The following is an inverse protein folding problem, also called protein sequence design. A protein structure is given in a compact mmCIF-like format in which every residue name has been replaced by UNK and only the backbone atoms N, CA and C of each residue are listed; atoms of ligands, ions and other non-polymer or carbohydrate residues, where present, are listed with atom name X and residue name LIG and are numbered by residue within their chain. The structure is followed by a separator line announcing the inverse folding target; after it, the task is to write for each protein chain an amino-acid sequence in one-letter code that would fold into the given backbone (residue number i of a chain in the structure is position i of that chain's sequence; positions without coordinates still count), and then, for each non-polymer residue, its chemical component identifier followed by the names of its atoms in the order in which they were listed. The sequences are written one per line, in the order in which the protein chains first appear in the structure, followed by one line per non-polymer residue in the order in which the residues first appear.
data_IF_074066702371
#
_entry.id   IF_074066702371
#
_cell.length_a   1.000
_cell.length_b   1.000
_cell.length_c   1.000
_cell.angle_alpha   90.00
_cell.angle_beta   90.00
_cell.angle_gamma   90.00
#
_symmetry.space_group_name_H-M   'P 1'
#
loop_
_entity.id
_entity.type
_entity.pdbx_description
1 polymer ?
#
# COMPACT_ATOMS: atom_id res chain seq x y z
N UNK A 1 48.05 36.56 -18.05
CA UNK A 1 47.34 35.48 -18.43
C UNK A 1 46.06 34.87 -18.67
N UNK A 2 45.04 35.45 -17.13
CA UNK A 2 43.31 35.08 -16.87
C UNK A 2 43.14 35.61 -18.48
N UNK A 3 43.32 36.89 -18.77
CA UNK A 3 42.18 37.72 -19.38
C UNK A 3 42.16 37.18 -20.82
N UNK A 4 42.98 36.33 -21.26
CA UNK A 4 43.70 35.84 -22.50
C UNK A 4 42.51 34.50 -22.96
N UNK A 5 42.47 33.24 -22.01
CA UNK A 5 41.90 32.35 -22.01
C UNK A 5 40.25 32.58 -21.86
N UNK A 6 39.77 33.40 -20.99
CA UNK A 6 38.69 34.18 -20.71
C UNK A 6 38.28 34.66 -21.94
N UNK A 7 38.91 35.34 -23.25
CA UNK A 7 38.53 35.93 -24.35
C UNK A 7 38.50 34.54 -25.21
N UNK A 8 39.24 33.57 -25.12
CA UNK A 8 39.44 32.45 -25.74
C UNK A 8 38.24 31.39 -25.82
N UNK A 9 37.50 31.71 -24.59
CA UNK A 9 36.84 31.14 -23.98
C UNK A 9 35.32 31.49 -24.54
N UNK A 10 35.03 32.86 -24.69
CA UNK A 10 33.99 33.94 -25.44
C UNK A 10 34.16 33.71 -26.66
N UNK A 11 35.04 33.61 -27.38
CA UNK A 11 34.98 33.56 -28.52
C UNK A 11 34.34 31.91 -29.18
N UNK A 12 34.58 30.88 -28.32
CA UNK A 12 33.96 29.56 -28.65
C UNK A 12 32.55 29.22 -27.86
N UNK A 13 32.03 30.05 -27.53
CA UNK A 13 30.68 30.37 -26.41
C UNK A 13 29.69 29.22 -27.35
N UNK A 14 29.14 29.16 -28.20
CA UNK A 14 28.44 28.19 -29.12
C UNK A 14 28.90 26.97 -28.75
N UNK A 15 30.00 26.43 -28.75
CA UNK A 15 30.44 25.08 -28.49
C UNK A 15 30.40 24.96 -27.12
N UNK A 16 31.36 25.75 -26.63
CA UNK A 16 31.75 25.81 -25.18
C UNK A 16 29.94 25.32 -24.38
N UNK A 17 29.01 26.50 -24.53
CA UNK A 17 27.47 26.61 -24.58
C UNK A 17 27.54 25.08 -24.25
N UNK A 18 27.52 24.31 -25.76
CA UNK A 18 26.61 23.10 -25.96
C UNK A 18 27.40 21.77 -25.17
N UNK A 19 28.47 22.10 -24.80
CA UNK A 19 28.85 21.09 -23.66
C UNK A 19 28.69 21.23 -22.60
N UNK A 20 27.98 22.18 -21.75
CA UNK A 20 27.81 22.87 -20.58
C UNK A 20 26.43 22.31 -20.56
N UNK A 21 25.66 22.33 -21.83
CA UNK A 21 23.81 22.14 -21.99
C UNK A 21 24.10 20.67 -21.46
N UNK A 22 25.18 19.73 -22.45
CA UNK A 22 25.49 18.05 -22.32
C UNK A 22 25.65 18.09 -20.66
N UNK A 23 26.76 18.29 -20.06
CA UNK A 23 27.24 17.95 -18.69
C UNK A 23 25.44 18.33 -17.96
N UNK A 24 24.68 19.17 -18.21
CA UNK A 24 23.70 19.68 -17.48
C UNK A 24 22.40 18.49 -17.58
N UNK A 25 22.17 18.37 -18.45
CA UNK A 25 21.09 17.31 -19.05
C UNK A 25 21.79 15.85 -18.33
N UNK A 26 22.88 14.83 -18.53
CA UNK A 26 24.18 14.42 -17.93
C UNK A 26 23.67 14.09 -16.38
N UNK A 27 24.15 15.51 -15.87
CA UNK A 27 23.86 15.71 -14.19
C UNK A 27 22.56 14.90 -13.61
N UNK A 28 21.17 16.28 -14.50
CA UNK A 28 19.98 16.13 -14.40
C UNK A 28 19.60 14.27 -14.30
N UNK A 29 20.21 13.54 -15.09
CA UNK A 29 19.30 12.60 -15.64
C UNK A 29 19.90 11.48 -14.37
N UNK A 30 21.85 11.49 -14.30
CA UNK A 30 21.96 11.18 -12.96
C UNK A 30 21.83 11.51 -11.31
N UNK A 31 21.48 12.57 -11.06
CA UNK A 31 20.56 12.96 -9.86
C UNK A 31 19.25 12.30 -10.06
N UNK A 32 18.59 12.37 -10.82
CA UNK A 32 17.13 12.07 -10.99
C UNK A 32 17.36 10.34 -10.32
N UNK A 33 18.01 10.02 -11.28
CA UNK A 33 18.66 8.14 -11.06
C UNK A 33 18.80 7.78 -9.68
N UNK A 34 19.74 8.81 -9.47
CA UNK A 34 20.03 8.28 -8.19
C UNK A 34 19.11 8.79 -6.80
N UNK A 35 18.49 9.89 -6.83
CA UNK A 35 16.97 10.61 -5.89
C UNK A 35 16.33 9.10 -6.18
N UNK A 36 15.96 8.35 -6.94
CA UNK A 36 14.63 7.80 -7.32
C UNK A 36 15.58 6.41 -6.90
N UNK A 37 16.78 5.99 -6.98
CA UNK A 37 17.50 4.95 -6.37
C UNK A 37 17.43 4.87 -5.13
N UNK A 38 18.06 5.71 -4.21
CA UNK A 38 17.67 5.76 -2.86
C UNK A 38 16.31 6.25 -1.76
N UNK A 39 15.54 6.93 -2.85
CA UNK A 39 13.58 6.61 -2.42
C UNK A 39 13.37 4.95 -2.67
N UNK A 40 13.78 4.07 -3.21
CA UNK A 40 13.49 2.77 -3.67
C UNK A 40 14.15 1.88 -2.64
N UNK A 41 15.02 2.29 -2.56
CA UNK A 41 16.09 1.86 -1.50
C UNK A 41 15.90 1.74 0.05
N UNK A 42 15.50 3.11 0.37
CA UNK A 42 14.89 3.58 1.70
C UNK A 42 13.25 2.95 2.03
N UNK A 43 12.53 2.98 1.23
CA UNK A 43 10.65 2.43 0.59
C UNK A 43 11.08 0.67 0.92
N UNK A 44 12.42 -0.09 0.49
CA UNK A 44 12.22 -1.09 0.43
C UNK A 44 12.67 -1.73 2.06
N UNK A 45 13.45 -1.08 3.02
CA UNK A 45 14.01 -1.24 4.23
C UNK A 45 12.80 -1.00 4.96
N UNK A 46 11.88 -0.25 4.68
CA UNK A 46 10.78 -0.21 5.63
C UNK A 46 10.57 -1.37 5.98
N UNK A 47 10.15 -1.58 7.50
CA UNK A 47 9.52 -2.44 8.28
C UNK A 47 7.80 -2.53 7.45
N UNK A 48 7.24 -3.61 7.32
CA UNK A 48 6.17 -3.89 6.50
C UNK A 48 4.69 -3.68 7.75
N UNK A 49 5.43 -3.87 8.99
CA UNK A 49 4.37 -3.62 10.28
C UNK A 49 3.70 -5.61 10.09
N UNK A 50 4.10 -6.25 9.05
CA UNK A 50 3.48 -7.22 9.57
C UNK A 50 4.14 -8.72 8.82
N UNK A 51 3.99 -9.48 9.30
CA UNK A 51 4.18 -10.76 8.16
C UNK A 51 4.21 -11.80 7.40
N UNK A 52 4.15 -11.63 5.74
CA UNK A 52 3.71 -12.22 4.93
C UNK A 52 4.07 -13.64 4.39
N UNK A 53 4.96 -14.24 4.89
CA UNK A 53 5.55 -15.73 5.06
C UNK A 53 4.90 -16.34 5.33
N UNK A 54 4.54 -17.90 4.50
CA UNK A 54 3.59 -18.92 4.45
C UNK A 54 2.11 -17.82 4.31
N UNK A 55 1.63 -17.33 4.35
CA UNK A 55 0.49 -16.43 3.82
C UNK A 55 0.15 -16.45 2.23
N UNK A 56 -0.90 -17.46 2.15
CA UNK A 56 -1.43 -17.39 0.88
C UNK A 56 -2.65 -16.75 0.49
N UNK A 57 -2.96 -15.69 -0.53
CA UNK A 57 -3.80 -14.77 -1.07
C UNK A 57 -4.47 -15.80 -1.72
N UNK A 58 -5.89 -16.32 -1.31
CA UNK A 58 -7.07 -16.98 -2.20
C UNK A 58 -8.32 -15.76 -2.73
N UNK A 59 -8.15 -15.20 -3.55
CA UNK A 59 -9.05 -14.27 -4.31
C UNK A 59 -10.12 -15.23 -4.85
N UNK A 60 -11.75 -15.12 -3.89
CA UNK A 60 -13.08 -15.71 -4.47
C UNK A 60 -13.53 -14.44 -5.15
N UNK A 61 -14.09 -14.14 -6.26
CA UNK A 61 -14.63 -13.46 -7.46
C UNK A 61 -15.94 -14.11 -7.18
N UNK A 62 -17.02 -13.11 -6.58
CA UNK A 62 -18.69 -13.59 -6.09
C UNK A 62 -18.77 -12.08 -7.13
N UNK A 63 -19.66 -12.65 -8.40
CA UNK A 63 -20.50 -11.88 -8.77
C UNK A 63 -21.42 -11.17 -8.06
N UNK A 64 -21.80 -9.71 -7.37
CA UNK A 64 -22.62 -9.05 -6.71
C UNK A 64 -24.02 -8.94 -8.09
N UNK A 65 -24.80 -9.11 -7.38
CA UNK A 65 -26.08 -9.36 -8.07
C UNK A 65 -26.91 -8.38 -8.71
N UNK A 66 -26.58 -7.15 -8.23
CA UNK A 66 -26.80 -5.59 -8.47
C UNK A 66 -26.45 -4.75 -7.42
N UNK A 67 -25.76 -3.54 -7.77
CA UNK A 67 -25.78 -2.63 -6.60
C UNK A 67 -23.92 -2.95 -5.64
N UNK A 68 -23.57 -3.32 -5.75
CA UNK A 68 -22.47 -3.25 -5.36
C UNK A 68 -22.83 -4.26 -4.19
N UNK A 69 -24.06 -5.21 -3.53
CA UNK A 69 -24.57 -5.17 -2.39
C UNK A 69 -24.30 -6.98 -2.67
N UNK A 70 -23.96 -7.79 -1.81
CA UNK A 70 -23.58 -9.29 -1.70
C UNK A 70 -24.86 -9.65 -1.22
N UNK A 71 -25.89 -10.77 -1.46
CA UNK A 71 -26.91 -11.36 -0.98
C UNK A 71 -26.47 -12.01 0.00
N UNK A 72 -27.58 -12.11 1.06
CA UNK A 72 -27.04 -13.00 2.08
C UNK A 72 -26.95 -14.82 2.06
N UNK A 73 -27.26 -15.23 0.64
CA UNK A 73 -26.51 -16.35 0.25
C UNK A 73 -25.49 -16.77 0.23
N UNK A 74 -24.88 -15.33 -0.72
CA UNK A 74 -23.69 -15.08 -1.09
C UNK A 74 -22.38 -14.84 0.08
N UNK A 75 -22.94 -14.03 0.97
CA UNK A 75 -21.98 -13.92 2.74
C UNK A 75 -22.11 -15.36 3.08
N UNK A 76 -23.03 -16.03 3.53
CA UNK A 76 -23.23 -17.69 4.12
C UNK A 76 -22.35 -18.17 3.43
N UNK A 77 -22.16 -18.06 2.35
CA UNK A 77 -21.37 -19.15 1.31
C UNK A 77 -19.69 -18.66 1.21
N UNK A 78 -19.20 -17.33 1.51
CA UNK A 78 -18.20 -17.18 1.91
C UNK A 78 -17.65 -17.69 3.21
N UNK A 79 -18.96 -17.05 4.23
CA UNK A 79 -18.47 -17.87 5.47
C UNK A 79 -18.30 -19.06 5.58
N UNK A 80 -19.19 -19.67 5.01
CA UNK A 80 -18.76 -21.51 4.87
C UNK A 80 -17.41 -21.62 4.38
N UNK A 81 -16.89 -21.36 3.29
CA UNK A 81 -15.48 -21.21 2.59
C UNK A 81 -14.40 -21.18 3.26
N UNK A 82 -14.64 -19.89 4.41
CA UNK A 82 -13.57 -19.71 5.76
C UNK A 82 -13.85 -20.82 6.26
N UNK A 83 -14.40 -21.46 7.04
CA UNK A 83 -15.05 -22.34 7.79
C UNK A 83 -14.01 -23.97 7.25
N UNK A 84 -14.47 -24.05 5.75
CA UNK A 84 -13.83 -25.22 5.49
C UNK A 84 -12.50 -25.11 5.11
N UNK A 85 -11.69 -24.14 4.80
CA UNK A 85 -10.70 -23.85 4.49
C UNK A 85 -9.79 -23.69 5.54
N UNK A 86 -10.52 -23.13 6.99
CA UNK A 86 -9.68 -23.26 8.32
C UNK A 86 -9.89 -24.76 9.01
N UNK A 87 -10.33 -25.70 8.61
CA UNK A 87 -10.16 -27.45 8.53
C UNK A 87 -9.32 -27.77 8.13
N UNK A 88 -8.80 -27.54 6.88
CA UNK A 88 -7.06 -28.09 7.00
C UNK A 88 -6.17 -28.34 7.36
N UNK A 89 -6.08 -29.59 7.57
CA UNK A 89 -5.05 -29.91 8.71
C UNK A 89 -3.56 -28.22 8.59
N UNK A 90 -3.27 -28.32 7.10
CA UNK A 90 -1.88 -27.64 7.12
C UNK A 90 -1.84 -25.94 7.52
N UNK A 91 -3.71 -25.83 8.02
CA UNK A 91 -4.08 -24.26 7.36
C UNK A 91 -4.01 -23.82 8.91
N UNK A 92 -3.21 -23.28 9.57
CA UNK A 92 -2.53 -22.12 10.89
C UNK A 92 -3.84 -21.48 11.47
N UNK A 93 -4.65 -20.44 10.17
CA UNK A 93 -5.53 -19.51 10.60
C UNK A 93 -6.31 -18.99 8.92
N UNK A 94 -6.73 -18.27 9.41
CA UNK A 94 -8.10 -17.89 8.09
C UNK A 94 -8.30 -16.23 8.30
N UNK A 95 -7.89 -15.84 7.21
CA UNK A 95 -9.04 -14.11 7.60
C UNK A 95 -9.64 -14.34 6.21
N UNK A 96 -10.21 -13.36 6.25
CA UNK A 96 -11.04 -12.66 5.01
C UNK A 96 -10.76 -11.23 5.15
N UNK A 97 -10.36 -10.70 3.83
CA UNK A 97 -10.50 -9.24 3.96
C UNK A 97 -10.82 -8.66 1.98
N UNK A 98 -11.40 -7.64 2.25
CA UNK A 98 -11.95 -7.05 1.20
C UNK A 98 -10.56 -6.97 0.05
N UNK A 99 -9.74 -6.24 0.52
CA UNK A 99 -8.31 -6.01 -0.43
C UNK A 99 -7.36 -7.09 0.67
N UNK A 100 -6.52 -7.88 -0.34
CA UNK A 100 -5.53 -8.26 0.08
C UNK A 100 -4.05 -7.13 0.22
N UNK A 101 -3.14 -7.69 1.12
CA UNK A 101 -1.82 -6.59 0.89
C UNK A 101 -1.05 -7.07 -0.08
N UNK A 102 -0.27 -5.85 -1.02
CA UNK A 102 -0.22 -5.71 -2.04
C UNK A 102 -0.87 -5.40 -3.28
N UNK A 103 -2.07 -5.61 -3.17
CA UNK A 103 -3.26 -5.44 -4.18
C UNK A 103 -2.88 -3.92 -4.61
N UNK A 104 -2.79 -4.10 -5.48
CA UNK A 104 -3.36 -2.19 -6.50
C UNK A 104 -4.28 -1.62 -6.21
N UNK A 105 -5.82 -2.01 -5.36
CA UNK A 105 -6.66 -2.03 -5.16
C UNK A 105 -6.55 -0.61 -3.72
N UNK A 106 -7.49 -0.11 -3.68
CA UNK A 106 -8.02 0.95 -2.75
C UNK A 106 -8.93 1.57 -2.46
N UNK A 107 -9.64 1.16 -1.36
CA UNK A 107 -11.22 1.34 -1.18
C UNK A 107 -10.56 2.87 -0.42
N UNK A 108 -10.96 3.85 -0.80
CA UNK A 108 -10.64 5.41 -0.25
C UNK A 108 -12.29 5.70 0.21
N UNK A 109 -12.27 5.95 1.63
CA UNK A 109 -13.26 6.40 2.29
C UNK A 109 -13.56 8.06 2.92
N UNK A 110 -13.92 9.03 3.00
CA UNK A 110 -13.89 10.37 3.56
C UNK A 110 -14.63 10.86 4.82
N UNK A 111 -13.87 11.06 5.69
CA UNK A 111 -14.87 11.51 6.94
C UNK A 111 -15.07 12.77 7.52
N UNK A 112 -16.17 13.41 8.35
CA UNK A 112 -15.39 14.85 9.01
C UNK A 112 -15.51 14.44 10.19
N UNK A 113 -14.19 15.11 10.76
CA UNK A 113 -13.55 14.69 12.31
C UNK A 113 -13.44 16.57 12.52
N UNK A 114 -14.27 16.45 13.63
CA UNK A 114 -14.13 18.30 14.26
C UNK A 114 -13.84 18.65 13.08
N UNK A 115 -15.06 18.82 12.39
CA UNK A 115 -15.11 19.86 11.36
C UNK A 115 -14.23 20.06 10.24
N UNK A 116 -13.18 18.81 9.76
CA UNK A 116 -11.97 18.53 9.12
C UNK A 116 -12.59 17.09 8.42
N UNK A 117 -12.58 16.84 6.82
CA UNK A 117 -12.39 16.46 6.08
C UNK A 117 -11.25 15.57 5.74
N UNK A 118 -11.40 14.22 6.46
CA UNK A 118 -10.17 13.11 6.53
C UNK A 118 -10.44 12.42 5.54
N UNK A 119 -9.80 12.20 4.59
CA UNK A 119 -9.77 11.08 3.84
C UNK A 119 -8.56 9.56 4.28
N UNK A 120 -9.23 9.03 3.99
CA UNK A 120 -8.61 7.65 4.52
C UNK A 120 -8.68 6.46 3.72
N UNK A 121 -7.75 5.19 3.26
CA UNK A 121 -7.62 4.35 2.86
C UNK A 121 -8.46 3.26 3.72
N UNK A 122 -9.34 2.47 3.56
CA UNK A 122 -10.16 1.23 3.73
C UNK A 122 -9.96 0.08 3.50
N UNK A 123 -9.78 -0.71 4.78
CA UNK A 123 -10.08 -2.22 4.19
C UNK A 123 -10.47 -2.70 5.46
N UNK A 124 -11.86 -3.72 4.78
CA UNK A 124 -13.14 -3.95 5.71
C UNK A 124 -12.18 -5.36 5.78
N UNK A 125 -11.80 -6.04 7.12
CA UNK A 125 -11.54 -7.74 7.26
C UNK A 125 -11.73 -8.10 8.59
N UNK A 126 -11.75 -9.69 8.70
CA UNK A 126 -12.28 -10.40 9.74
C UNK A 126 -11.15 -10.85 10.77
N UNK A 127 -11.71 -10.41 11.82
CA UNK A 127 -11.21 -10.51 13.06
C UNK A 127 -9.70 -11.53 13.10
N UNK A 128 -9.72 -12.51 12.49
CA UNK A 128 -8.76 -12.97 12.36
C UNK A 128 -7.60 -12.63 11.68
N UNK A 129 -7.51 -11.40 10.85
CA UNK A 129 -6.29 -11.09 9.62
C UNK A 129 -5.05 -10.34 10.53
N UNK A 130 -5.21 -9.77 11.77
CA UNK A 130 -4.07 -9.72 12.41
C UNK A 130 -3.06 -10.57 12.87
N UNK A 131 -3.88 -12.02 13.28
CA UNK A 131 -2.97 -13.35 13.27
C UNK A 131 -2.50 -14.01 12.27
N UNK A 132 -3.27 -13.76 11.22
CA UNK A 132 -2.61 -14.52 10.14
C UNK A 132 -1.13 -13.73 9.26
N UNK A 133 -1.45 -12.11 9.41
CA UNK A 133 -0.21 -11.60 8.97
C UNK A 133 0.38 -11.35 10.22
N UNK A 134 0.26 -11.89 11.64
CA UNK A 134 1.48 -11.50 12.87
C UNK A 134 1.35 -9.78 13.04
N UNK A 135 0.29 -9.00 12.68
CA UNK A 135 0.54 -7.50 12.70
C UNK A 135 0.26 -7.09 14.07
N UNK A 136 1.22 -6.41 14.59
CA UNK A 136 1.54 -6.01 16.04
C UNK A 136 0.64 -4.71 15.90
N UNK A 137 -0.10 -5.06 17.41
CA UNK A 137 -0.93 -4.00 17.85
C UNK A 137 -0.08 -3.14 18.96
N UNK A 138 0.28 -1.48 18.04
CA UNK A 138 0.83 -0.71 18.83
C UNK A 138 0.46 -0.03 20.17
N UNK A 139 -0.97 -0.07 19.82
CA UNK A 139 -1.71 0.96 20.94
C UNK A 139 -3.12 0.39 20.74
N UNK A 140 -3.65 0.04 21.91
CA UNK A 140 -5.56 -0.28 21.95
C UNK A 140 -5.00 -1.65 21.71
N UNK A 141 -6.37 -2.28 20.90
CA UNK A 141 -6.53 -3.75 20.76
C UNK A 141 -7.05 -3.79 19.76
N UNK A 142 -7.03 -4.96 19.16
CA UNK A 142 -7.77 -5.57 17.90
C UNK A 142 -9.49 -6.20 18.11
N UNK A 143 -9.79 -5.93 17.01
CA UNK A 143 -11.20 -6.27 17.10
C UNK A 143 -11.18 -7.88 17.55
N UNK A 144 -12.34 -8.30 18.26
CA UNK A 144 -13.11 -9.20 19.50
C UNK A 144 -14.29 -9.73 18.26
N UNK A 145 -14.73 -10.75 18.60
CA UNK A 145 -16.15 -11.22 18.01
C UNK A 145 -16.99 -10.37 18.60
N UNK A 146 -17.03 -9.95 19.98
CA UNK A 146 -17.75 -9.26 20.48
C UNK A 146 -17.92 -7.74 19.82
N UNK A 147 -17.34 -7.63 19.15
CA UNK A 147 -17.63 -6.08 18.23
C UNK A 147 -18.47 -6.16 17.42
N UNK A 148 -19.22 -7.59 16.62
CA UNK A 148 -19.83 -7.71 15.86
C UNK A 148 -21.43 -7.69 16.08
N UNK A 149 -21.55 -7.62 17.77
CA UNK A 149 -23.09 -7.30 18.05
C UNK A 149 -22.48 -5.58 18.53
N UNK A 150 -21.88 -4.50 18.06
CA UNK A 150 -22.46 -3.38 18.19
C UNK A 150 -23.07 -2.48 17.02
N UNK A 151 -23.55 -1.41 17.66
CA UNK A 151 -24.58 -0.49 16.63
C UNK A 151 -23.63 0.26 15.48
N UNK A 152 -22.04 0.36 15.88
CA UNK A 152 -21.12 0.85 14.97
C UNK A 152 -20.11 0.22 14.31
N UNK A 153 -19.71 0.34 13.39
CA UNK A 153 -18.22 -0.07 13.18
C UNK A 153 -16.98 -0.10 13.30
N UNK A 154 -16.51 -0.59 14.84
CA UNK A 154 -15.32 -0.23 15.25
C UNK A 154 -13.97 -0.13 13.77
N UNK A 155 -13.24 0.93 13.79
CA UNK A 155 -12.00 0.47 13.40
C UNK A 155 -10.38 0.77 14.31
N UNK A 156 -9.95 0.44 13.54
CA UNK A 156 -8.15 -0.06 13.82
C UNK A 156 -7.54 0.99 13.14
N UNK A 157 -6.77 1.49 13.43
CA UNK A 157 -5.99 3.05 12.29
C UNK A 157 -4.48 2.92 12.48
#
# INVERSE_FOLDING_TARGET
MMRHLLKLVWNRKRANALIMLEIFFTFLVVFGVGTLGMYLWDNWRRPLGFDWHDVWAVRVNMQAASDDTFTPEQVETAARLVREVASLEPVEGVAGAMMEPFSFGAMRGSQEINGHRVTMDLNEVTEGFAGVLRAEVVRGRWFQPADAALSWRPAVI
#
